data_IF_652210434105
#
_entry.id   IF_652210434105
#
_cell.length_a   1.000
_cell.length_b   1.000
_cell.length_c   1.000
_cell.angle_alpha   90.00
_cell.angle_beta   90.00
_cell.angle_gamma   90.00
#
_symmetry.space_group_name_H-M   'P 1'
#
loop_
_entity.id
_entity.type
_entity.pdbx_description
1 polymer ?
#
# COMPACT_ATOMS: atom_id res chain seq x y z
N UNK A 1 15.27 -54.45 28.70
CA UNK A 1 14.89 -55.07 28.02
C UNK A 1 14.79 -54.81 26.56
N UNK A 2 15.85 -55.09 25.93
CA UNK A 2 16.20 -56.20 24.78
C UNK A 2 15.57 -57.15 24.43
N UNK A 3 15.31 -56.74 23.13
CA UNK A 3 15.23 -58.35 22.34
C UNK A 3 15.30 -57.36 20.78
N UNK A 4 16.10 -57.74 20.14
CA UNK A 4 16.68 -57.56 18.13
C UNK A 4 16.41 -59.10 17.85
N UNK A 5 15.56 -59.09 16.58
CA UNK A 5 15.80 -60.17 15.74
C UNK A 5 15.16 -59.77 14.59
N UNK A 6 14.95 -59.83 13.12
CA UNK A 6 16.38 -60.34 12.59
C UNK A 6 15.67 -61.25 10.86
N UNK A 7 16.58 -61.04 9.82
CA UNK A 7 16.88 -61.81 8.60
C UNK A 7 16.42 -61.52 7.49
N UNK A 8 16.24 -60.99 6.73
CA UNK A 8 16.58 -61.44 5.62
C UNK A 8 16.32 -62.23 4.24
N UNK A 9 15.65 -62.31 3.58
CA UNK A 9 15.37 -63.17 2.20
C UNK A 9 14.38 -62.45 1.40
N UNK A 10 14.98 -61.43 0.17
CA UNK A 10 15.52 -62.13 -1.62
C UNK A 10 14.77 -62.38 -1.65
N UNK A 11 13.87 -62.13 -3.17
CA UNK A 11 13.63 -62.76 -4.15
C UNK A 11 13.29 -61.78 -5.04
N UNK A 12 13.94 -62.08 -6.44
CA UNK A 12 14.03 -60.96 -7.48
C UNK A 12 12.53 -61.97 -8.49
N UNK A 13 12.01 -61.71 -8.88
CA UNK A 13 10.68 -61.80 -10.24
C UNK A 13 10.33 -60.67 -11.11
N UNK A 14 11.60 -60.80 -11.71
CA UNK A 14 11.25 -59.69 -12.99
C UNK A 14 9.78 -60.37 -13.83
N UNK A 15 8.64 -60.07 -14.35
CA UNK A 15 7.69 -59.66 -14.73
C UNK A 15 7.82 -58.75 -15.99
N UNK A 16 8.32 -59.10 -17.17
CA UNK A 16 8.04 -58.22 -18.32
C UNK A 16 6.87 -58.48 -18.66
N UNK A 17 6.07 -57.09 -17.87
CA UNK A 17 4.81 -56.47 -18.46
C UNK A 17 4.75 -55.54 -19.51
N UNK A 18 3.93 -55.55 -20.64
CA UNK A 18 3.83 -54.43 -22.28
C UNK A 18 3.70 -53.55 -21.63
N UNK A 19 4.43 -52.43 -22.32
CA UNK A 19 4.48 -51.25 -21.94
C UNK A 19 3.22 -50.18 -22.20
N UNK A 20 2.84 -49.62 -21.14
CA UNK A 20 1.60 -48.97 -21.90
C UNK A 20 1.84 -47.68 -22.30
N UNK A 21 1.42 -47.61 -23.69
CA UNK A 21 2.12 -46.14 -24.28
C UNK A 21 1.65 -45.34 -23.37
N UNK A 22 3.01 -44.19 -22.49
CA UNK A 22 2.64 -42.99 -22.18
C UNK A 22 2.62 -41.79 -22.84
N UNK A 23 0.71 -41.86 -23.01
CA UNK A 23 0.18 -40.20 -22.97
C UNK A 23 1.33 -39.38 -22.46
N UNK A 24 2.01 -38.17 -23.11
CA UNK A 24 2.91 -37.58 -22.52
C UNK A 24 2.04 -36.88 -21.79
N UNK A 25 1.77 -36.83 -20.18
CA UNK A 25 1.65 -35.68 -19.26
C UNK A 25 2.22 -34.59 -19.61
N UNK A 26 1.51 -33.44 -19.75
CA UNK A 26 1.90 -32.25 -20.21
C UNK A 26 2.96 -31.73 -18.40
N UNK A 27 3.86 -31.48 -18.73
CA UNK A 27 4.58 -31.05 -17.56
C UNK A 27 3.82 -30.13 -16.69
N UNK A 28 3.60 -30.33 -15.45
CA UNK A 28 2.32 -29.97 -14.19
C UNK A 28 3.81 -28.65 -14.34
N UNK A 29 3.14 -27.36 -14.25
CA UNK A 29 4.08 -26.20 -14.03
C UNK A 29 4.43 -26.40 -12.43
N UNK A 30 5.76 -26.17 -12.08
CA UNK A 30 6.69 -26.48 -11.39
C UNK A 30 5.88 -25.27 -10.00
N UNK A 31 5.13 -25.71 -8.91
CA UNK A 31 4.55 -24.82 -8.03
C UNK A 31 6.05 -23.79 -7.43
N UNK A 32 5.52 -22.52 -7.53
CA UNK A 32 6.87 -21.39 -7.59
C UNK A 32 7.30 -21.58 -6.02
N UNK A 33 8.32 -21.40 -6.17
CA UNK A 33 9.44 -21.90 -5.19
C UNK A 33 8.83 -20.94 -3.87
N UNK A 34 8.70 -21.44 -2.50
CA UNK A 34 8.57 -20.12 -1.55
C UNK A 34 10.03 -19.56 -1.36
N UNK A 35 10.20 -18.71 -2.12
CA UNK A 35 11.52 -17.78 -1.93
C UNK A 35 11.11 -16.68 -1.01
N UNK A 36 12.06 -16.29 -0.38
CA UNK A 36 11.90 -14.92 0.98
C UNK A 36 11.25 -14.06 0.39
N UNK A 37 10.16 -13.47 1.39
CA UNK A 37 9.35 -12.46 1.17
C UNK A 37 10.08 -11.32 0.26
N UNK A 38 9.31 -11.01 -1.67
CA UNK A 38 10.46 -10.33 -1.94
C UNK A 38 10.30 -8.60 -1.16
N UNK A 39 9.41 -8.74 -0.49
CA UNK A 39 8.81 -7.13 0.48
C UNK A 39 9.98 -7.13 1.22
N UNK A 40 10.15 -7.94 2.07
CA UNK A 40 11.15 -7.64 2.98
C UNK A 40 12.48 -7.30 3.09
N UNK A 41 12.83 -7.77 1.98
CA UNK A 41 14.27 -7.63 0.98
C UNK A 41 14.44 -5.91 0.40
N UNK A 42 13.11 -5.95 -0.17
CA UNK A 42 13.19 -4.21 -0.57
C UNK A 42 12.94 -3.30 0.73
N UNK A 43 12.20 -3.82 1.47
CA UNK A 43 12.00 -2.81 2.99
C UNK A 43 13.34 -2.45 3.65
N UNK A 44 14.28 -3.72 3.74
CA UNK A 44 15.71 -3.62 4.29
C UNK A 44 16.58 -2.55 3.20
N UNK A 45 16.46 -2.74 1.73
CA UNK A 45 17.15 -2.00 0.71
C UNK A 45 16.81 -0.51 0.42
N UNK A 46 15.44 -0.20 1.17
CA UNK A 46 15.61 1.07 0.97
C UNK A 46 15.66 1.51 2.18
N UNK A 47 15.39 0.70 3.20
CA UNK A 47 16.51 1.70 5.21
C UNK A 47 17.91 1.47 4.68
N UNK A 48 18.23 1.55 3.80
CA UNK A 48 20.34 1.36 3.54
C UNK A 48 20.29 3.10 3.47
N UNK A 49 21.21 3.51 4.01
CA UNK A 49 21.78 4.99 4.20
C UNK A 49 22.62 5.20 3.14
N UNK A 50 22.67 5.91 1.61
CA UNK A 50 23.35 6.19 0.94
C UNK A 50 23.96 7.41 0.80
N UNK A 51 24.62 7.92 0.44
CA UNK A 51 24.89 9.37 -0.30
C UNK A 51 23.95 9.09 -1.69
N UNK A 52 23.35 10.58 -2.11
CA UNK A 52 22.80 10.53 -3.29
C UNK A 52 23.01 11.99 -3.90
N UNK A 53 23.65 12.06 -4.79
CA UNK A 53 23.75 13.55 -5.47
C UNK A 53 23.26 13.06 -7.17
N UNK A 54 22.58 13.64 -7.46
CA UNK A 54 21.87 13.89 -8.44
C UNK A 54 21.49 15.55 -9.18
N UNK A 55 22.24 15.80 -9.87
CA UNK A 55 22.14 16.96 -10.71
C UNK A 55 21.69 17.12 -11.77
N UNK A 56 20.94 17.62 -12.35
CA UNK A 56 19.83 17.37 -13.85
C UNK A 56 20.12 15.79 -14.48
N UNK A 57 19.46 15.38 -13.56
CA UNK A 57 19.24 14.28 -13.55
C UNK A 57 17.46 13.75 -14.05
N UNK A 58 17.26 13.14 -15.25
CA UNK A 58 15.18 13.02 -15.47
C UNK A 58 14.96 11.60 -14.38
N UNK A 59 13.95 11.86 -14.40
CA UNK A 59 13.42 10.88 -13.26
C UNK A 59 13.69 9.41 -14.17
N UNK A 60 13.76 9.08 -15.17
CA UNK A 60 14.06 7.52 -15.55
C UNK A 60 15.89 7.27 -15.14
N UNK A 61 16.52 8.23 -14.97
CA UNK A 61 17.96 7.79 -14.50
C UNK A 61 17.76 7.73 -13.13
N UNK A 62 17.24 8.25 -12.57
CA UNK A 62 17.05 8.10 -10.86
C UNK A 62 15.92 7.11 -11.27
N UNK A 63 14.75 6.41 -11.39
CA UNK A 63 14.38 4.92 -11.66
C UNK A 63 15.78 3.95 -11.91
N UNK A 64 16.94 4.03 -12.55
CA UNK A 64 17.46 2.77 -13.42
C UNK A 64 18.48 2.71 -12.04
N UNK A 65 19.22 4.02 -11.59
CA UNK A 65 19.70 4.03 -10.78
C UNK A 65 19.45 3.11 -9.17
N UNK A 66 18.00 3.40 -8.88
CA UNK A 66 17.17 2.53 -7.97
C UNK A 66 17.13 1.40 -8.44
N UNK A 67 16.71 0.97 -8.85
CA UNK A 67 16.78 -0.68 -9.84
C UNK A 67 18.20 -0.70 -9.13
N UNK A 68 19.29 -0.84 -10.26
CA UNK A 68 20.47 -1.18 -9.76
C UNK A 68 20.49 -1.04 -8.55
N UNK A 69 20.60 -0.22 -7.70
CA UNK A 69 20.81 -0.15 -6.45
C UNK A 69 20.04 -0.57 -5.46
N UNK A 70 18.69 -1.13 -5.41
CA UNK A 70 17.74 -1.74 -4.23
C UNK A 70 17.64 -3.16 -4.87
N UNK A 71 17.88 -3.89 -6.37
CA UNK A 71 17.53 -4.76 -6.86
C UNK A 71 15.98 -5.22 -7.19
N UNK A 72 15.34 -4.12 -7.03
CA UNK A 72 13.98 -4.55 -6.77
C UNK A 72 13.52 -3.67 -8.28
N UNK A 73 12.58 -4.43 -8.99
CA UNK A 73 11.94 -3.81 -10.15
C UNK A 73 10.87 -2.58 -9.50
N UNK A 74 11.08 -1.77 -10.30
CA UNK A 74 10.89 -0.35 -9.94
C UNK A 74 9.85 -0.05 -11.34
N UNK A 75 8.42 -0.07 -10.77
CA UNK A 75 7.05 0.26 -11.73
C UNK A 75 6.67 1.95 -11.88
N UNK A 76 6.41 2.87 -12.57
CA UNK A 76 5.84 3.94 -12.64
C UNK A 76 4.28 3.51 -13.13
N UNK A 77 3.54 4.08 -12.44
CA UNK A 77 1.61 4.56 -12.99
C UNK A 77 1.85 4.99 -14.25
N UNK A 78 0.85 4.29 -15.25
CA UNK A 78 1.34 5.14 -16.41
C UNK A 78 0.01 6.57 -16.25
N UNK A 79 -0.79 6.31 -15.28
CA UNK A 79 -1.70 7.42 -14.96
C UNK A 79 -0.87 8.89 -14.78
N UNK A 80 0.05 8.80 -13.92
CA UNK A 80 1.04 9.69 -14.00
C UNK A 80 1.70 10.66 -15.20
N UNK A 81 1.86 10.01 -16.45
CA UNK A 81 2.37 10.62 -17.95
C UNK A 81 0.95 11.65 -18.37
N UNK A 82 -0.79 11.05 -17.64
CA UNK A 82 -1.77 12.12 -18.35
C UNK A 82 -1.99 13.56 -17.28
N UNK A 83 -1.31 13.62 -16.39
CA UNK A 83 -0.71 14.91 -15.65
C UNK A 83 0.34 15.88 -16.66
N UNK A 84 0.66 15.23 -17.80
CA UNK A 84 1.75 16.22 -18.05
C UNK A 84 3.07 16.53 -17.63
N UNK A 85 3.51 15.06 -16.64
CA UNK A 85 4.32 15.17 -16.20
C UNK A 85 5.71 14.05 -17.28
N UNK A 86 6.25 15.19 -18.10
CA UNK A 86 7.20 14.18 -18.98
C UNK A 86 8.61 13.61 -18.45
N UNK A 87 8.64 12.28 -18.31
CA UNK A 87 9.68 11.87 -17.64
C UNK A 87 11.04 11.96 -18.30
N UNK A 88 11.42 12.55 -19.43
CA UNK A 88 12.52 13.00 -20.33
C UNK A 88 13.40 14.29 -19.99
N UNK A 89 11.99 14.99 -19.17
CA UNK A 89 12.67 16.21 -19.13
C UNK A 89 13.44 16.41 -17.55
N UNK A 90 14.36 16.84 -17.54
CA UNK A 90 15.87 16.90 -16.29
C UNK A 90 15.08 17.66 -15.79
N UNK A 91 15.16 17.70 -14.53
CA UNK A 91 14.65 18.94 -13.05
C UNK A 91 14.84 18.28 -12.24
N UNK A 92 15.77 17.42 -11.91
CA UNK A 92 15.96 16.86 -10.32
C UNK A 92 17.32 17.10 -10.04
N UNK A 93 17.38 18.05 -8.59
CA UNK A 93 18.48 18.77 -8.26
C UNK A 93 18.42 18.33 -6.80
N UNK A 94 19.30 17.53 -6.32
CA UNK A 94 18.91 16.89 -4.99
C UNK A 94 20.68 16.30 -4.65
N UNK A 95 21.24 17.19 -3.58
CA UNK A 95 22.47 16.51 -2.86
C UNK A 95 21.96 16.32 -1.30
N UNK A 96 21.71 14.58 -1.24
CA UNK A 96 21.64 14.56 0.27
C UNK A 96 22.76 13.21 0.67
N UNK A 97 23.35 13.80 1.99
CA UNK A 97 24.36 12.92 2.33
C UNK A 97 23.65 12.22 3.78
N UNK A 98 24.04 10.71 3.64
CA UNK A 98 23.79 9.50 4.71
C UNK A 98 21.88 9.63 5.12
N UNK A 99 21.22 10.17 3.83
CA UNK A 99 20.30 10.03 4.33
C UNK A 99 19.69 8.22 3.61
N UNK A 100 18.54 7.62 4.20
CA UNK A 100 18.06 6.80 3.98
C UNK A 100 17.12 6.71 2.38
N UNK A 101 17.56 5.41 1.75
CA UNK A 101 17.09 5.40 0.05
C UNK A 101 15.69 5.68 -0.15
N UNK A 102 14.95 5.71 0.96
CA UNK A 102 13.23 5.51 0.78
C UNK A 102 13.04 7.12 1.35
N UNK A 103 13.72 7.91 1.79
CA UNK A 103 13.80 9.33 1.99
C UNK A 103 14.18 10.56 1.20
N UNK A 104 15.20 9.70 0.66
CA UNK A 104 16.02 10.40 -0.68
C UNK A 104 14.92 10.55 -1.51
N UNK A 105 14.34 9.09 -1.93
CA UNK A 105 13.14 8.55 -3.26
C UNK A 105 12.00 9.96 -2.80
N UNK A 106 11.76 9.90 -1.47
CA UNK A 106 10.63 10.95 -1.24
C UNK A 106 10.71 12.22 -1.17
N UNK A 107 12.16 12.62 -1.06
CA UNK A 107 12.24 14.01 -1.03
C UNK A 107 12.46 14.62 -3.00
N UNK A 108 12.96 13.27 -4.08
CA UNK A 108 13.07 13.73 -5.06
C UNK A 108 11.82 13.62 -6.03
N UNK A 109 10.87 13.13 -5.67
CA UNK A 109 9.36 12.86 -5.62
C UNK A 109 8.46 14.14 -5.21
N UNK A 110 8.74 14.74 -4.18
CA UNK A 110 7.89 15.56 -3.69
C UNK A 110 7.57 16.37 -4.72
N UNK A 111 8.44 17.29 -5.53
CA UNK A 111 8.20 18.23 -6.41
C UNK A 111 6.95 17.91 -7.53
N UNK A 112 7.38 16.26 -7.76
CA UNK A 112 5.67 16.09 -8.89
C UNK A 112 4.57 15.56 -8.06
N UNK A 113 4.57 16.21 -7.11
CA UNK A 113 3.71 15.11 -6.27
C UNK A 113 2.99 13.55 -6.52
N UNK A 114 4.32 13.32 -6.41
CA UNK A 114 4.46 11.85 -6.48
C UNK A 114 4.87 10.81 -5.08
N UNK A 115 4.51 9.78 -4.97
CA UNK A 115 4.61 8.80 -3.75
C UNK A 115 5.49 8.07 -4.14
N UNK A 116 6.44 7.05 -3.57
CA UNK A 116 6.55 5.59 -3.41
C UNK A 116 6.29 4.60 -2.44
N UNK A 117 5.93 3.82 -3.13
CA UNK A 117 5.05 2.38 -2.16
C UNK A 117 5.33 1.07 -2.91
N UNK A 118 5.45 0.29 -1.21
CA UNK A 118 5.98 -0.87 -1.60
C UNK A 118 4.96 -2.04 -2.16
N UNK A 119 4.73 -2.49 -3.28
CA UNK A 119 3.39 -3.91 -3.63
C UNK A 119 4.01 -4.94 -4.11
N UNK A 120 3.30 -6.06 -3.94
CA UNK A 120 3.74 -7.32 -4.60
C UNK A 120 4.78 -7.73 -5.90
N UNK A 121 4.62 -6.82 -6.44
CA UNK A 121 5.72 -6.47 -7.90
C UNK A 121 6.95 -5.93 -7.74
N UNK A 122 6.83 -5.22 -6.36
CA UNK A 122 8.09 -4.00 -6.36
C UNK A 122 7.88 -2.72 -6.11
N UNK A 123 8.45 -1.94 -6.10
CA UNK A 123 8.68 -0.50 -6.23
C UNK A 123 7.35 0.29 -6.95
N UNK A 124 6.41 1.06 -6.55
CA UNK A 124 5.17 1.00 -7.38
C UNK A 124 5.60 2.87 -6.84
N UNK A 125 5.64 3.20 -7.97
CA UNK A 125 5.51 5.52 -7.82
C UNK A 125 4.54 5.90 -8.46
N UNK A 126 3.38 6.28 -8.04
CA UNK A 126 2.46 6.95 -8.60
C UNK A 126 2.04 8.45 -7.84
N UNK A 127 0.80 9.00 -7.83
CA UNK A 127 0.47 9.61 -7.03
C UNK A 127 -0.19 9.14 -6.09
N UNK A 128 -0.20 9.51 -4.86
CA UNK A 128 -1.26 9.15 -3.74
C UNK A 128 -2.24 8.18 -4.02
N UNK A 129 -3.51 8.83 -4.48
CA UNK A 129 -4.51 7.92 -4.69
C UNK A 129 -3.96 6.78 -5.65
N UNK A 130 -3.60 6.81 -6.84
CA UNK A 130 -3.49 5.79 -7.43
C UNK A 130 -2.57 4.94 -6.77
N UNK A 131 -1.67 4.75 -5.92
CA UNK A 131 -0.73 3.99 -5.42
C UNK A 131 -1.74 3.35 -3.91
N UNK A 132 -2.42 4.25 -3.22
CA UNK A 132 -3.72 3.63 -2.03
C UNK A 132 -4.44 2.76 -3.02
N UNK A 133 -5.32 3.39 -4.45
CA UNK A 133 -5.83 2.31 -4.83
C UNK A 133 -5.44 0.85 -5.25
N UNK A 134 -4.03 0.90 -6.15
CA UNK A 134 -3.56 -0.22 -6.75
C UNK A 134 -2.98 -1.17 -5.37
N UNK A 135 -2.16 -0.62 -4.03
CA UNK A 135 -2.43 -1.59 -2.90
C UNK A 135 -3.82 -2.05 -2.44
N UNK A 136 -4.64 -1.59 -2.43
CA UNK A 136 -6.20 -2.12 -1.81
C UNK A 136 -6.88 -2.95 -2.75
N UNK A 137 -6.69 -2.57 -3.77
CA UNK A 137 -7.14 -3.56 -4.81
C UNK A 137 -6.21 -5.20 -5.58
N UNK A 138 -5.22 -4.53 -5.18
CA UNK A 138 -4.07 -6.21 -5.09
C UNK A 138 -4.83 -6.99 -4.61
N UNK A 139 -4.83 -8.29 -5.43
CA UNK A 139 -5.40 -9.48 -5.45
C UNK A 139 -4.55 -10.61 -4.32
N UNK A 140 -5.62 -10.86 -3.14
CA UNK A 140 -4.59 -11.97 -2.05
C UNK A 140 -5.30 -12.92 -2.07
N UNK A 141 -4.24 -14.25 -1.59
CA UNK A 141 -4.95 -15.53 -0.98
C UNK A 141 -4.64 -15.37 0.45
N UNK A 142 -6.10 -16.05 1.20
CA UNK A 142 -5.86 -15.88 2.78
C UNK A 142 -6.25 -17.60 2.71
N UNK A 143 -5.46 -18.23 3.95
CA UNK A 143 -6.27 -19.06 4.18
C UNK A 143 -5.73 -19.06 5.90
N UNK A 144 -6.89 -19.15 6.57
CA UNK A 144 -6.76 -19.01 7.96
C UNK A 144 -7.43 -19.93 8.78
N UNK A 145 -6.89 -20.84 9.69
CA UNK A 145 -7.23 -21.48 10.16
C UNK A 145 -7.04 -21.91 11.94
N UNK A 146 -7.68 -21.07 12.31
CA UNK A 146 -7.70 -20.97 14.07
C UNK A 146 -6.74 -19.96 14.35
N UNK A 147 -6.37 -19.15 13.45
CA UNK A 147 -5.42 -18.07 13.25
C UNK A 147 -5.99 -17.01 14.14
N UNK A 148 -5.04 -16.26 15.35
CA UNK A 148 -5.63 -15.23 15.80
C UNK A 148 -5.85 -13.78 14.61
N UNK A 149 -6.84 -13.30 14.49
CA UNK A 149 -7.22 -11.68 13.62
C UNK A 149 -6.38 -11.23 13.38
N UNK A 150 -5.59 -10.74 14.90
CA UNK A 150 -4.47 -9.40 14.92
C UNK A 150 -3.27 -9.78 14.09
N UNK A 151 -2.80 -11.61 14.00
CA UNK A 151 -2.30 -11.85 13.35
C UNK A 151 -2.05 -12.41 11.71
N UNK A 152 -3.34 -12.67 11.46
CA UNK A 152 -3.75 -12.16 10.22
C UNK A 152 -3.52 -11.17 9.97
N UNK A 153 -3.93 -10.26 10.08
CA UNK A 153 -4.47 -8.96 9.42
C UNK A 153 -3.08 -8.18 9.89
N UNK A 154 -1.99 -8.64 10.33
CA UNK A 154 -0.58 -8.15 9.89
C UNK A 154 0.02 -8.72 8.89
N UNK A 155 0.22 -10.11 8.85
CA UNK A 155 0.24 -11.37 7.89
C UNK A 155 0.21 -10.21 6.39
N UNK A 156 -1.19 -9.93 5.93
CA UNK A 156 -1.94 -9.19 5.57
C UNK A 156 -1.03 -8.04 5.02
N UNK A 157 -0.86 -7.17 6.24
CA UNK A 157 -0.19 -6.21 5.61
C UNK A 157 1.76 -5.96 5.35
N UNK A 158 1.92 -7.15 6.00
CA UNK A 158 3.54 -7.42 5.44
C UNK A 158 3.46 -7.84 4.51
N UNK A 159 2.50 -8.65 3.40
CA UNK A 159 2.54 -9.31 2.23
C UNK A 159 2.17 -8.24 1.18
N UNK A 160 1.42 -7.58 1.51
CA UNK A 160 0.74 -6.65 0.37
C UNK A 160 1.55 -5.04 0.62
N UNK A 161 1.88 -4.77 1.99
CA UNK A 161 2.77 -3.47 2.19
C UNK A 161 1.83 -2.29 2.46
N UNK A 162 0.38 -3.11 2.44
CA UNK A 162 -0.73 -1.50 3.30
C UNK A 162 -0.52 -1.98 4.43
N UNK A 163 -1.08 -0.26 4.61
CA UNK A 163 -1.24 -0.02 6.20
C UNK A 163 -2.24 -0.39 6.88
N UNK A 164 -2.32 -1.50 7.80
CA UNK A 164 -3.82 -1.59 8.35
C UNK A 164 -3.57 -1.63 9.90
N UNK A 165 -4.15 -0.73 10.87
CA UNK A 165 -4.03 -0.23 11.68
C UNK A 165 -5.27 -1.34 12.51
N UNK A 166 -4.93 -1.84 13.59
CA UNK A 166 -5.67 -2.71 14.54
C UNK A 166 -6.07 -1.42 15.93
N UNK A 167 -6.71 -0.92 16.54
CA UNK A 167 -7.33 -0.15 17.47
C UNK A 167 -6.99 -0.45 18.48
N UNK A 168 -5.93 -0.26 19.36
CA UNK A 168 -5.48 -0.60 20.86
C UNK A 168 -6.50 -0.53 21.67
N UNK A 169 -8.09 -0.32 21.41
CA UNK A 169 -8.94 -0.79 22.59
C UNK A 169 -9.46 -2.01 22.25
N UNK A 170 -8.82 -3.03 21.35
CA UNK A 170 -9.63 -4.20 20.51
C UNK A 170 -9.06 -5.02 21.79
N UNK A 171 -8.31 -5.18 22.78
CA UNK A 171 -7.72 -6.03 23.48
C UNK A 171 -7.91 -7.38 22.97
N UNK A 172 -8.64 -8.15 24.07
CA UNK A 172 -8.78 -9.80 23.32
C UNK A 172 -9.66 -10.01 22.26
N UNK A 173 -10.66 -9.52 21.99
CA UNK A 173 -11.25 -8.84 20.60
C UNK A 173 -10.39 -9.45 19.27
N UNK A 174 -9.12 -8.20 19.77
CA UNK A 174 -7.93 -8.80 18.41
C UNK A 174 -7.16 -10.35 18.51
N UNK A 175 -7.52 -10.67 19.51
CA UNK A 175 -7.03 -12.21 19.26
C UNK A 175 -7.67 -13.04 19.35
N UNK A 176 -9.42 -13.05 19.15
CA UNK A 176 -10.34 -14.29 18.41
C UNK A 176 -9.97 -14.97 17.11
N UNK A 177 -9.89 -15.75 17.47
CA UNK A 177 -9.60 -17.05 16.55
C UNK A 177 -10.31 -16.75 15.21
N UNK A 178 -9.74 -16.84 13.94
CA UNK A 178 -10.61 -16.66 12.85
C UNK A 178 -10.22 -17.87 12.06
N UNK A 179 -11.60 -18.77 11.29
CA UNK A 179 -11.28 -19.56 10.55
C UNK A 179 -11.90 -19.36 8.98
N UNK A 180 -11.59 -18.57 7.94
CA UNK A 180 -11.75 -18.22 6.22
C UNK A 180 -10.51 -18.62 5.39
N UNK A 181 -10.87 -19.30 4.47
CA UNK A 181 -10.25 -19.16 3.00
C UNK A 181 -10.72 -18.17 1.90
N UNK A 182 -10.22 -17.36 1.78
CA UNK A 182 -10.45 -16.38 0.36
C UNK A 182 -9.28 -16.79 -0.74
N UNK A 183 -10.04 -17.30 -2.48
CA UNK A 183 -8.91 -16.98 -3.24
C UNK A 183 -9.20 -15.93 -3.73
N UNK A 184 -8.00 -15.42 -4.32
CA UNK A 184 -8.13 -14.28 -5.67
C UNK A 184 -8.93 -12.89 -4.91
N UNK A 185 -9.03 -12.20 -3.83
CA UNK A 185 -9.84 -11.60 -3.21
C UNK A 185 -9.42 -10.10 -3.39
N UNK A 186 -9.98 -8.86 -3.56
CA UNK A 186 -9.13 -8.11 -3.10
C UNK A 186 -8.71 -7.53 -1.74
N UNK A 187 -7.22 -6.94 -1.40
CA UNK A 187 -6.99 -6.40 0.25
C UNK A 187 -7.91 -6.24 0.81
N UNK A 188 -8.33 -5.14 0.74
CA UNK A 188 -10.09 -4.35 0.87
C UNK A 188 -10.92 -5.31 1.62
N UNK A 189 -11.42 -5.90 0.73
CA UNK A 189 -12.33 -6.85 0.90
C UNK A 189 -12.22 -8.09 1.77
N UNK A 190 -11.34 -8.42 1.40
CA UNK A 190 -10.02 -9.29 2.68
C UNK A 190 -10.33 -9.11 4.13
N UNK A 191 -9.84 -8.18 4.46
CA UNK A 191 -9.78 -7.65 5.47
C UNK A 191 -11.20 -7.42 6.42
N UNK A 192 -11.88 -6.76 5.54
CA UNK A 192 -13.62 -6.63 5.93
C UNK A 192 -13.93 -7.93 6.18
N UNK A 193 -14.24 -8.91 5.19
CA UNK A 193 -14.38 -10.03 5.71
C UNK A 193 -13.95 -10.74 7.04
N UNK A 194 -12.55 -10.95 7.22
CA UNK A 194 -11.78 -11.35 8.12
C UNK A 194 -11.96 -10.58 9.17
N UNK A 195 -12.36 -9.15 9.40
CA UNK A 195 -12.83 -8.53 10.33
C UNK A 195 -14.54 -8.58 11.16
N UNK A 196 -15.27 -8.88 10.19
CA UNK A 196 -16.81 -9.54 10.46
C UNK A 196 -16.50 -10.56 10.67
N UNK A 197 -16.02 -11.62 10.80
CA UNK A 197 -15.46 -12.91 11.38
C UNK A 197 -15.67 -12.80 12.75
N UNK A 198 -14.52 -11.49 13.17
CA UNK A 198 -14.40 -11.43 14.54
C UNK A 198 -15.21 -10.47 15.09
N UNK A 199 -16.63 -10.46 14.63
CA UNK A 199 -16.99 -9.07 15.32
C UNK A 199 -16.59 -7.72 15.41
N UNK A 200 -15.67 -7.20 14.16
CA UNK A 200 -15.59 -6.51 14.42
C UNK A 200 -15.47 -5.62 12.75
N UNK A 201 -15.22 -3.94 12.56
CA UNK A 201 -15.15 -3.70 11.44
C UNK A 201 -14.39 -2.75 11.06
N UNK A 202 -14.10 -3.20 9.49
CA UNK A 202 -12.93 -2.37 9.03
C UNK A 202 -12.79 -0.97 8.10
N UNK A 203 -12.57 0.46 8.76
CA UNK A 203 -13.18 1.55 7.66
C UNK A 203 -12.18 1.61 6.99
N UNK A 204 -11.55 1.83 5.57
CA UNK A 204 -11.24 2.89 4.98
C UNK A 204 -10.81 4.45 6.10
N UNK A 205 -9.51 4.89 5.99
CA UNK A 205 -9.06 5.92 6.09
C UNK A 205 -8.30 6.65 5.54
N UNK A 206 -8.54 7.40 4.36
CA UNK A 206 -7.18 7.85 2.92
C UNK A 206 -6.52 6.83 3.04
N UNK A 207 -4.87 6.23 3.51
CA UNK A 207 -4.41 5.22 3.41
C UNK A 207 -3.83 3.95 3.89
N UNK A 208 -4.76 3.64 4.83
CA UNK A 208 -5.51 3.39 6.10
C UNK A 208 -6.21 2.72 5.85
N UNK A 209 -6.29 1.15 6.62
CA UNK A 209 -7.50 0.52 6.89
C UNK A 209 -7.39 0.08 8.27
N UNK A 210 -8.32 0.97 8.79
CA UNK A 210 -8.57 0.73 10.25
C UNK A 210 -9.63 -0.23 10.87
N UNK A 211 -9.10 -0.66 11.60
CA UNK A 211 -10.16 -1.68 12.02
C UNK A 211 -10.20 -1.51 13.57
N UNK A 212 -11.30 -1.65 13.83
CA UNK A 212 -12.37 -1.02 15.24
C UNK A 212 -13.53 -1.93 15.28
N UNK A 213 -14.06 -1.29 16.49
CA UNK A 213 -16.20 -2.12 16.67
C UNK A 213 -16.60 -1.49 16.12
N UNK A 214 -17.95 -1.95 15.87
CA UNK A 214 -18.82 -1.74 14.46
C UNK A 214 -19.43 -0.49 14.98
N UNK A 215 -19.74 0.32 16.72
CA UNK A 215 -20.21 0.98 17.00
C UNK A 215 -19.29 2.03 16.98
N UNK A 216 -17.76 2.00 17.08
CA UNK A 216 -17.14 3.27 16.52
C UNK A 216 -16.41 3.07 14.88
N UNK A 217 -16.56 2.17 14.14
CA UNK A 217 -16.59 2.33 12.60
C UNK A 217 -17.70 2.95 12.07
N UNK A 218 -19.16 3.19 12.88
CA UNK A 218 -20.17 4.01 12.02
C UNK A 218 -19.87 5.33 12.49
N UNK A 219 -19.44 5.93 13.64
CA UNK A 219 -18.79 7.47 14.02
C UNK A 219 -17.63 7.90 13.12
N UNK A 220 -16.92 7.18 12.36
CA UNK A 220 -15.99 7.23 11.28
C UNK A 220 -15.91 7.34 10.07
N UNK A 221 -17.31 6.53 9.63
CA UNK A 221 -17.78 6.45 8.35
C UNK A 221 -17.65 8.13 7.55
N UNK A 222 -18.75 9.26 8.18
CA UNK A 222 -18.84 10.08 7.71
C UNK A 222 -17.85 11.00 7.04
N UNK A 223 -17.58 10.96 5.66
CA UNK A 223 -16.76 11.52 5.02
C UNK A 223 -15.97 10.31 4.45
N UNK A 224 -15.28 9.42 4.21
CA UNK A 224 -14.06 8.47 4.16
C UNK A 224 -14.57 7.24 2.90
N UNK A 225 -15.97 6.46 3.00
CA UNK A 225 -16.29 5.92 2.34
C UNK A 225 -17.43 6.41 1.28
N UNK A 226 -17.90 7.73 0.35
CA UNK A 226 -18.64 7.68 -0.36
C UNK A 226 -17.85 7.05 -1.30
N UNK A 227 -18.62 5.87 -1.91
CA UNK A 227 -18.19 4.89 -2.97
C UNK A 227 -17.66 5.68 -4.27
N UNK A 228 -15.92 5.34 -4.36
CA UNK A 228 -15.96 5.83 -5.52
C UNK A 228 -16.14 5.12 -6.71
N UNK A 229 -17.48 5.89 -7.55
CA UNK A 229 -18.00 4.83 -8.62
C UNK A 229 -16.97 4.39 -9.14
N UNK A 230 -16.76 3.54 -9.92
CA UNK A 230 -15.70 3.33 -10.42
C UNK A 230 -15.93 3.58 -12.10
N UNK A 231 -14.97 5.31 -12.46
CA UNK A 231 -15.27 6.09 -13.94
C UNK A 231 -16.56 5.49 -14.67
N UNK A 232 -17.46 5.21 -13.93
CA UNK A 232 -18.46 5.95 -14.72
C UNK A 232 -18.77 7.15 -15.07
N UNK A 233 -17.53 7.50 -16.07
CA UNK A 233 -17.07 8.72 -16.56
C UNK A 233 -18.17 8.79 -17.72
N UNK A 234 -19.39 8.77 -17.44
CA UNK A 234 -20.34 9.78 -18.13
C UNK A 234 -20.24 11.03 -17.98
N UNK A 235 -18.90 11.57 -18.84
CA UNK A 235 -18.93 13.12 -19.29
C UNK A 235 -20.27 13.45 -19.57
N UNK A 236 -20.89 14.23 -19.03
CA UNK A 236 -22.29 15.15 -19.08
C UNK A 236 -21.71 15.70 -20.59
N UNK A 237 -21.74 15.14 -21.49
CA UNK A 237 -21.75 15.89 -23.02
C UNK A 237 -23.06 16.94 -22.90
N UNK A 238 -22.50 18.05 -23.11
CA UNK A 238 -22.96 19.36 -23.02
C UNK A 238 -23.04 19.27 -23.77
N UNK A 239 -24.50 18.91 -24.37
CA UNK A 239 -24.89 18.93 -25.74
C UNK A 239 -26.31 17.58 -25.65
N UNK A 240 -26.26 16.51 -25.27
CA UNK A 240 -27.32 15.87 -25.48
C UNK A 240 -28.41 16.12 -25.26
N UNK A 241 -29.20 16.77 -26.49
CA UNK A 241 -30.71 17.13 -26.70
C UNK A 241 -31.70 16.26 -25.89
N UNK A 242 -32.96 16.90 -25.14
CA UNK A 242 -33.80 15.94 -24.63
C UNK A 242 -34.64 15.74 -25.51
N UNK A 243 -34.99 14.60 -25.98
CA UNK A 243 -35.86 14.46 -27.01
C UNK A 243 -35.84 12.97 -27.53
N UNK A 244 -36.62 11.72 -26.92
CA UNK A 244 -38.15 11.74 -26.76
C UNK A 244 -38.25 10.30 -27.77
N UNK A 245 -39.11 9.75 -26.97
CA UNK A 245 -39.32 8.15 -27.42
C UNK A 245 -40.31 8.48 -28.91
N UNK A 246 -39.66 8.59 -29.80
CA UNK A 246 -40.66 8.25 -31.21
C UNK A 246 -39.99 9.03 -32.41
N UNK A 247 -39.90 9.01 -33.58
CA UNK A 247 -39.63 9.48 -34.67
C UNK A 247 -38.23 9.12 -35.26
N UNK A 248 -38.05 7.98 -36.16
CA UNK A 248 -38.23 7.93 -37.74
C UNK A 248 -38.40 9.20 -38.84
N UNK A 249 -37.59 9.59 -39.11
CA UNK A 249 -37.67 9.94 -40.42
C UNK A 249 -37.46 11.20 -40.93
N UNK A 250 -36.55 11.13 -41.91
CA UNK A 250 -36.39 12.34 -43.19
C UNK A 250 -35.93 13.55 -42.49
N UNK A 251 -34.46 13.69 -42.98
CA UNK A 251 -34.34 14.67 -44.37
C UNK A 251 -34.75 16.36 -44.37
N UNK A 252 -33.35 16.87 -44.61
CA UNK A 252 -33.33 18.28 -45.80
C UNK A 252 -33.66 19.21 -45.02
N UNK A 253 -32.46 20.37 -45.61
CA UNK A 253 -32.14 21.92 -44.96
C UNK A 253 -31.56 22.32 -43.47
N UNK A 254 -30.53 23.35 -43.69
CA UNK A 254 -30.51 23.93 -44.43
C UNK A 254 -30.28 25.32 -43.92
N UNK A 255 -28.97 26.48 -44.12
CA UNK A 255 -28.44 27.25 -43.45
C UNK A 255 -29.61 28.72 -42.73
N UNK A 256 -29.12 28.61 -41.61
CA UNK A 256 -28.96 30.41 -41.11
C UNK A 256 -28.63 30.63 -39.58
N UNK A 257 -28.01 31.01 -39.58
CA UNK A 257 -27.15 32.10 -38.31
C UNK A 257 -28.38 32.50 -37.13
N UNK A 258 -28.08 32.26 -35.93
CA UNK A 258 -28.65 32.54 -34.64
C UNK A 258 -28.51 32.05 -33.15
N UNK A 259 -26.95 32.46 -32.85
CA UNK A 259 -26.54 32.12 -31.33
C UNK A 259 -27.06 33.19 -30.18
N UNK A 260 -28.14 32.55 -29.90
CA UNK A 260 -29.11 33.79 -28.52
C UNK A 260 -27.86 33.07 -27.77
N UNK A 261 -27.02 34.08 -26.99
CA UNK A 261 -26.19 33.92 -26.16
C UNK A 261 -26.86 34.17 -24.76
N UNK A 262 -26.90 33.18 -23.58
CA UNK A 262 -27.67 33.47 -22.74
C UNK A 262 -27.06 34.80 -21.72
N UNK A 263 -28.28 36.07 -21.09
CA UNK A 263 -27.81 37.23 -20.40
C UNK A 263 -26.98 36.54 -18.91
N UNK A 264 -25.91 37.36 -19.04
CA UNK A 264 -25.13 37.82 -17.73
C UNK A 264 -26.11 37.60 -16.40
N UNK A 265 -26.35 36.68 -15.68
CA UNK A 265 -26.83 36.34 -14.29
C UNK A 265 -25.56 37.90 -14.00
N UNK A 266 -26.90 38.93 -12.72
CA UNK A 266 -26.33 40.17 -12.00
C UNK A 266 -24.85 39.06 -11.29
N UNK A 267 -23.80 39.51 -11.00
CA UNK A 267 -23.19 39.57 -9.59
C UNK A 267 -24.05 39.49 -8.34
N UNK A 268 -23.43 38.89 -7.78
CA UNK A 268 -24.37 38.27 -6.50
C UNK A 268 -23.22 39.58 -5.36
N UNK A 269 -23.74 40.31 -4.39
CA UNK A 269 -22.75 41.26 -3.85
C UNK A 269 -22.06 40.48 -2.71
N UNK A 270 -20.90 41.01 -2.92
CA UNK A 270 -19.94 40.04 -1.79
C UNK A 270 -20.34 40.14 -0.53
N UNK A 271 -19.85 39.17 0.37
CA UNK A 271 -20.05 39.00 1.55
C UNK A 271 -18.90 39.62 1.92
N UNK A 272 -19.89 40.59 3.25
CA UNK A 272 -18.82 41.44 4.05
C UNK A 272 -18.01 40.76 4.79
N UNK A 273 -16.90 41.43 4.98
CA UNK A 273 -15.53 40.46 5.63
C UNK A 273 -15.58 40.20 6.38
N UNK A 274 -15.11 39.24 7.24
CA UNK A 274 -15.04 38.44 8.59
C UNK A 274 -14.85 39.23 9.33
N UNK A 275 -15.55 39.46 10.85
CA UNK A 275 -14.79 40.70 11.97
C UNK A 275 -13.67 40.50 11.82
N UNK A 276 -12.72 41.09 12.47
CA UNK A 276 -11.23 40.94 12.36
C UNK A 276 -11.54 40.43 14.57
N UNK A 277 -10.80 38.98 14.18
CA UNK A 277 -10.55 38.28 15.56
C UNK A 277 -9.63 39.17 16.77
N UNK A 278 -10.74 39.25 17.65
CA UNK A 278 -9.65 40.10 18.65
C UNK A 278 -7.93 38.73 19.07
N UNK A 279 -6.86 38.96 19.38
CA UNK A 279 -6.02 38.79 19.73
C UNK A 279 -6.02 38.29 21.00
N UNK A 280 -5.96 36.69 21.60
CA UNK A 280 -6.48 36.08 22.94
C UNK A 280 -5.11 37.04 23.76
N UNK A 281 -5.45 37.55 24.58
CA UNK A 281 -4.47 37.17 25.68
C UNK A 281 -3.61 36.50 26.15
N UNK A 282 -2.66 36.27 25.78
CA UNK A 282 -1.42 35.34 26.31
C UNK A 282 -1.27 35.31 27.71
N UNK A 283 -1.74 34.83 28.44
CA UNK A 283 -1.30 34.71 29.78
C UNK A 283 0.33 34.10 29.58
N UNK A 284 1.23 34.66 30.55
CA UNK A 284 2.36 33.97 30.24
C UNK A 284 2.57 32.65 31.35
N UNK A 285 3.04 31.84 30.28
CA UNK A 285 2.78 29.87 30.95
C UNK A 285 4.20 30.36 32.00
N UNK A 286 4.29 29.18 33.21
CA UNK A 286 5.04 29.44 33.91
C UNK A 286 6.49 28.79 33.46
N UNK A 287 7.55 28.77 33.51
CA UNK A 287 8.77 28.36 33.25
C UNK A 287 8.87 26.76 33.38
N UNK A 288 8.93 26.04 32.78
CA UNK A 288 9.07 24.62 32.80
C UNK A 288 10.27 23.94 34.30
N UNK A 289 10.41 23.32 34.92
CA UNK A 289 11.01 23.24 36.08
C UNK A 289 12.80 22.18 34.99
N UNK A 290 13.56 22.85 35.95
CA UNK A 290 14.75 22.34 35.14
C UNK A 290 14.85 20.74 35.19
N UNK A 291 15.53 20.02 34.60
CA UNK A 291 15.71 18.83 34.46
C UNK A 291 16.82 18.86 35.19
N UNK A 292 16.71 17.28 36.00
CA UNK A 292 17.81 16.98 36.54
C UNK A 292 18.71 16.32 35.71
N UNK A 293 19.88 17.45 36.85
CA UNK A 293 21.51 16.76 35.90
C UNK A 293 21.83 15.26 35.98
N UNK A 294 22.68 14.83 34.85
CA UNK A 294 22.74 13.31 34.74
C UNK A 294 23.80 13.15 36.34
N UNK A 295 23.99 12.26 36.61
CA UNK A 295 24.59 11.69 37.72
C UNK A 295 26.15 10.98 37.02
N UNK A 296 27.20 11.34 37.86
CA UNK A 296 28.43 11.03 37.16
C UNK A 296 28.27 9.38 37.18
N UNK A 297 29.25 8.97 36.39
CA UNK A 297 29.17 7.55 36.14
C UNK A 297 30.06 7.62 37.31
N UNK A 298 29.90 5.93 38.59
CA UNK A 298 30.87 5.42 39.12
C UNK A 298 32.07 5.40 38.33
N UNK A 299 33.59 4.96 39.28
CA UNK A 299 34.57 4.83 38.58
C UNK A 299 34.63 3.35 38.62
N UNK A 300 35.05 2.26 37.82
CA UNK A 300 35.12 1.52 37.82
C UNK A 300 35.70 0.85 38.95
N UNK A 301 34.87 -0.80 38.91
CA UNK A 301 35.56 -1.78 39.99
C UNK A 301 36.71 -2.30 39.23
N UNK A 302 38.18 -2.93 39.60
CA UNK A 302 38.95 -3.63 38.82
C UNK A 302 38.37 -5.19 38.85
N UNK A 303 38.36 -5.67 37.49
CA UNK A 303 37.76 -6.89 37.31
C UNK A 303 39.14 -8.26 38.04
N UNK A 304 39.18 -9.37 38.71
CA UNK A 304 39.51 -10.46 39.23
C UNK A 304 40.38 -10.66 37.93
N UNK A 305 41.33 -10.96 37.50
CA UNK A 305 42.77 -11.80 37.14
C UNK A 305 42.34 -13.13 37.26
N UNK A 306 41.77 -13.66 36.42
CA UNK A 306 41.80 -15.31 36.72
C UNK A 306 43.51 -15.73 36.20
N UNK A 307 44.19 -16.45 37.13
CA UNK A 307 45.15 -16.83 36.81
C UNK A 307 44.93 -18.50 36.67
N UNK A 308 45.51 -19.17 35.89
CA UNK A 308 45.96 -20.39 36.14
C UNK A 308 44.85 -21.82 36.13
N UNK A 309 45.31 -22.19 35.11
CA UNK A 309 45.35 -24.24 35.42
C UNK A 309 45.14 -24.49 33.81
N UNK A 310 46.09 -25.27 34.04
CA UNK A 310 46.86 -26.33 33.62
C UNK A 310 46.20 -27.64 33.32
#
# INVERSE_FOLDING_TARGET
MRLPFCRLLAAALVAAAPAPAVRGAAPTPAAPAKGVAPMDAARKALDEVQDMSYQNKSLNELISDLKDRAKVPVTIDPGVFQFGLDPSQPTLNLDLKQVKLKDGLRQALAPFNLKCGLTRDGLFISTEEGLTTKQLRQRVTVNCDGTAFAAAAKQLAVDTGANVVLDPRLGEKGTKAVTLSLEDVPLETAVRLLAEVADLSAVRMSNVLFVTTPERAERLKPGADAPTQPGNNVVPFPGGVPGGPGAIGIGVIGGAPGVILPAPVPAAPAPPPPPAEAKPDVKPEAAPPAKPEPAKPDPAKPEPTKLGGQ
#
